data_IF_296573817365
#
_entry.id   IF_296573817365
#
_cell.length_a   1.000
_cell.length_b   1.000
_cell.length_c   1.000
_cell.angle_alpha   90.00
_cell.angle_beta   90.00
_cell.angle_gamma   90.00
#
_symmetry.space_group_name_H-M   'P 1'
#
loop_
_entity.id
_entity.type
_entity.pdbx_description
1 polymer ?
#
# COMPACT_ATOMS: atom_id res chain seq x y z
N UNK A 1 -6.29 9.84 17.19
CA UNK A 1 -5.33 8.97 17.39
C UNK A 1 -4.98 7.75 16.60
N UNK A 2 -3.85 7.36 15.79
CA UNK A 2 -3.76 6.31 14.94
C UNK A 2 -2.57 5.34 16.23
N UNK A 3 -3.58 4.06 16.65
CA UNK A 3 -2.69 3.38 17.75
C UNK A 3 -2.10 2.46 17.09
N UNK A 4 -0.55 2.56 17.59
CA UNK A 4 0.82 1.99 16.98
C UNK A 4 0.51 0.41 17.36
N UNK A 5 0.40 -0.13 16.21
CA UNK A 5 0.76 -1.72 16.15
C UNK A 5 1.80 -2.05 17.21
N UNK A 6 0.98 -3.19 17.70
CA UNK A 6 2.18 -3.94 18.46
C UNK A 6 2.82 -4.83 17.88
N UNK A 7 3.74 -5.10 18.40
CA UNK A 7 4.75 -6.45 17.19
C UNK A 7 4.12 -7.61 16.83
N UNK A 8 2.86 -8.32 17.82
CA UNK A 8 2.36 -9.53 17.50
C UNK A 8 1.38 -8.97 16.71
N UNK A 9 1.20 -7.94 16.74
CA UNK A 9 -0.07 -7.96 15.20
C UNK A 9 0.54 -7.72 14.15
N UNK A 10 1.38 -7.07 14.31
CA UNK A 10 2.55 -6.74 13.07
C UNK A 10 2.63 -8.49 12.50
N UNK A 11 3.48 -9.15 13.37
CA UNK A 11 3.62 -10.69 12.78
C UNK A 11 2.58 -11.52 12.24
N UNK A 12 1.91 -11.44 13.04
CA UNK A 12 -0.05 -12.30 12.93
C UNK A 12 -0.18 -11.55 11.16
N UNK A 13 -0.22 -10.56 11.10
CA UNK A 13 -0.65 -9.91 9.94
C UNK A 13 0.59 -10.36 8.33
N UNK A 14 1.56 -10.24 9.09
CA UNK A 14 2.57 -10.24 7.96
C UNK A 14 2.38 -12.00 7.62
N UNK A 15 2.36 -12.65 8.42
CA UNK A 15 1.83 -14.36 8.09
C UNK A 15 0.69 -14.61 7.35
N UNK A 16 -0.15 -13.71 6.84
CA UNK A 16 -1.55 -13.68 6.36
C UNK A 16 -1.27 -13.94 4.98
N UNK A 17 -2.36 -14.72 4.24
CA UNK A 17 -1.67 -15.13 2.72
C UNK A 17 -2.43 -14.00 2.38
N UNK A 18 -1.93 -13.83 0.67
CA UNK A 18 -2.44 -12.58 -0.01
C UNK A 18 -3.65 -11.97 -0.19
N UNK A 19 -5.10 -12.30 -0.32
CA UNK A 19 -6.48 -12.09 0.10
C UNK A 19 -6.44 -11.88 1.40
N UNK A 20 -6.13 -12.55 2.41
CA UNK A 20 -6.16 -11.85 3.99
C UNK A 20 -5.56 -10.35 4.14
N UNK A 21 -4.32 -10.55 3.89
CA UNK A 21 -3.56 -9.11 3.66
C UNK A 21 -4.37 -8.38 2.54
N UNK A 22 -4.60 -8.46 1.59
CA UNK A 22 -6.02 -7.58 1.06
C UNK A 22 -7.16 -6.66 1.91
N UNK A 23 -7.79 -7.45 2.01
CA UNK A 23 -8.84 -7.41 3.30
C UNK A 23 -8.32 -6.62 4.82
N UNK A 24 -7.17 -7.10 4.87
CA UNK A 24 -6.73 -5.85 5.66
C UNK A 24 -6.55 -5.05 5.71
N UNK A 25 -5.59 -4.67 4.51
CA UNK A 25 -5.34 -3.31 4.19
C UNK A 25 -6.24 -2.56 3.46
N UNK A 26 -7.32 -3.20 2.79
CA UNK A 26 -8.64 -2.24 2.71
C UNK A 26 -9.41 -1.68 3.56
N UNK A 27 -9.87 -2.84 4.72
CA UNK A 27 -10.31 -2.39 5.94
C UNK A 27 -9.70 -0.95 6.73
N UNK A 28 -8.58 -1.44 6.95
CA UNK A 28 -7.81 -0.38 7.98
C UNK A 28 -7.40 1.22 7.18
N UNK A 29 -7.53 1.04 6.05
CA UNK A 29 -7.22 2.27 4.92
C UNK A 29 -8.94 2.79 4.65
N UNK A 30 -9.71 1.98 5.04
CA UNK A 30 -11.21 2.23 4.87
C UNK A 30 -11.10 3.64 6.39
N UNK A 31 -10.99 2.74 7.29
CA UNK A 31 -11.11 3.29 8.91
C UNK A 31 -10.60 4.41 9.06
N UNK A 32 -8.34 4.21 8.77
CA UNK A 32 -8.28 5.40 8.96
C UNK A 32 -7.73 6.67 7.72
N UNK A 33 -8.51 6.07 6.53
CA UNK A 33 -8.41 7.03 5.40
C UNK A 33 -7.17 7.41 5.31
N UNK A 34 -6.46 6.58 5.21
CA UNK A 34 -4.51 7.05 4.88
C UNK A 34 -4.11 5.75 4.49
N UNK A 35 -3.70 5.88 3.35
CA UNK A 35 -3.08 4.81 2.18
C UNK A 35 -1.26 5.24 2.85
N UNK A 36 -0.14 4.25 2.94
CA UNK A 36 0.93 4.21 2.98
C UNK A 36 1.73 4.34 2.23
N UNK A 37 2.42 5.00 1.58
CA UNK A 37 3.37 4.21 0.24
C UNK A 37 5.17 4.90 0.77
N UNK A 38 6.19 4.11 -0.15
CA UNK A 38 7.51 4.38 -0.07
C UNK A 38 7.78 5.73 -0.83
N UNK A 39 8.51 6.38 -0.66
CA UNK A 39 8.59 7.95 -1.64
C UNK A 39 10.27 8.05 -1.01
N UNK A 40 11.21 8.09 -1.98
CA UNK A 40 12.27 8.75 -2.43
C UNK A 40 12.63 10.12 -2.79
N UNK A 41 13.94 11.01 -3.00
CA UNK A 41 13.80 12.21 -2.92
C UNK A 41 13.23 12.35 -4.87
N UNK A 42 13.61 11.17 -5.53
CA UNK A 42 12.81 11.49 -6.98
C UNK A 42 11.49 11.08 -6.86
N UNK A 43 10.67 10.24 -6.10
CA UNK A 43 9.22 9.98 -6.27
C UNK A 43 8.70 9.22 -5.42
N UNK A 44 7.49 8.45 -5.66
CA UNK A 44 7.45 7.29 -5.48
C UNK A 44 8.16 5.93 -5.54
N UNK A 45 8.32 4.94 -4.74
CA UNK A 45 8.80 3.47 -5.16
C UNK A 45 8.09 2.72 -6.28
N UNK A 46 8.58 2.17 -7.12
CA UNK A 46 7.86 1.50 -8.24
C UNK A 46 8.66 -0.09 -7.62
N UNK A 47 7.55 -1.01 -7.63
CA UNK A 47 8.01 -2.69 -7.88
C UNK A 47 8.31 -3.06 -9.40
N UNK A 48 9.21 -3.74 -9.85
CA UNK A 48 9.19 -4.25 -11.25
C UNK A 48 8.83 -5.58 -10.78
N UNK A 49 7.74 -5.75 -11.40
CA UNK A 49 6.92 -6.78 -12.15
C UNK A 49 7.91 -7.82 -13.31
N UNK A 50 7.58 -9.19 -13.51
CA UNK A 50 7.89 -9.29 -14.97
C UNK A 50 6.98 -8.95 -15.81
N UNK A 51 5.51 -8.91 -15.52
CA UNK A 51 4.39 -8.45 -16.49
C UNK A 51 4.05 -6.59 -16.23
N UNK A 52 4.29 -6.33 -14.95
CA UNK A 52 3.95 -4.55 -14.85
C UNK A 52 4.68 -3.76 -13.27
N UNK A 53 4.94 -2.76 -14.16
CA UNK A 53 5.51 -1.34 -12.50
C UNK A 53 4.11 -1.49 -11.77
N UNK A 54 4.92 -1.61 -10.83
CA UNK A 54 3.57 -1.59 -9.48
C UNK A 54 3.83 -0.71 -7.98
N UNK A 55 3.22 -0.14 -7.85
CA UNK A 55 3.26 0.90 -6.93
C UNK A 55 2.71 0.40 -5.64
N UNK A 56 4.10 -0.47 -4.38
CA UNK A 56 3.65 -1.07 -3.40
C UNK A 56 2.47 -0.08 -2.62
N UNK A 57 1.27 -0.29 -1.48
CA UNK A 57 0.86 0.54 -0.74
C UNK A 57 0.68 -0.42 0.79
N UNK A 58 0.52 0.44 1.76
CA UNK A 58 0.50 -0.22 3.10
C UNK A 58 -0.69 0.22 3.86
N UNK A 59 -1.02 -0.56 4.69
CA UNK A 59 -2.68 -0.03 5.54
C UNK A 59 -2.41 0.64 6.66
N UNK A 60 -0.83 0.95 7.09
CA UNK A 60 0.27 1.21 8.19
C UNK A 60 1.08 1.76 7.59
N UNK A 61 1.86 2.69 8.71
CA UNK A 61 3.22 3.11 8.87
C UNK A 61 4.27 1.67 8.77
N UNK A 62 4.18 1.18 10.30
CA UNK A 62 5.04 0.50 10.88
C UNK A 62 5.58 -0.83 9.51
N UNK A 63 4.39 -0.91 8.70
CA UNK A 63 4.77 -1.92 7.56
C UNK A 63 5.40 -1.39 6.59
N UNK A 64 4.97 -0.21 5.92
CA UNK A 64 6.29 0.47 5.08
C UNK A 64 7.10 0.86 5.57
N UNK A 65 7.79 1.20 6.13
CA UNK A 65 8.89 1.22 7.20
C UNK A 65 9.78 0.24 7.49
N UNK A 66 8.91 -1.22 7.54
CA UNK A 66 9.67 -2.57 7.74
C UNK A 66 9.62 -3.33 6.07
N UNK A 67 9.44 -2.89 5.18
CA UNK A 67 9.61 -2.86 3.71
C UNK A 67 11.14 -1.96 3.74
N UNK A 68 10.84 -0.89 4.11
CA UNK A 68 12.21 0.01 3.27
C UNK A 68 13.62 -0.78 4.11
N UNK A 69 13.76 -1.63 4.07
CA UNK A 69 14.90 -1.98 4.40
C UNK A 69 15.92 -2.71 3.06
N UNK A 70 17.26 -2.91 2.95
CA UNK A 70 18.64 -2.94 2.06
C UNK A 70 18.24 -1.93 1.50
N UNK A 71 18.18 -1.97 -0.28
CA UNK A 71 18.07 -1.01 -0.90
C UNK A 71 17.05 0.05 -0.95
N UNK A 72 15.93 -0.27 0.27
CA UNK A 72 15.02 0.58 0.36
C UNK A 72 15.32 1.58 1.34
N UNK A 73 16.15 1.56 2.28
CA UNK A 73 16.80 2.18 3.44
C UNK A 73 15.88 3.37 3.33
N UNK A 74 16.43 4.02 2.09
CA UNK A 74 16.63 5.63 1.79
C UNK A 74 14.91 5.41 1.67
N UNK A 75 14.21 4.85 1.71
CA UNK A 75 13.20 5.52 1.53
C UNK A 75 12.22 5.64 2.57
N UNK A 76 10.95 6.83 2.68
CA UNK A 76 10.30 6.97 3.67
C UNK A 76 9.16 6.65 3.44
N UNK A 77 8.27 6.34 4.74
CA UNK A 77 7.23 6.13 4.43
C UNK A 77 5.96 7.38 4.38
N UNK A 78 4.96 7.20 3.16
CA UNK A 78 4.91 8.74 3.23
C UNK A 78 3.23 8.02 3.39
N UNK A 79 2.38 8.95 4.22
CA UNK A 79 0.72 8.82 4.36
C UNK A 79 -0.10 9.74 3.45
N UNK A 80 -1.08 9.57 2.30
CA UNK A 80 -1.06 9.60 1.55
C UNK A 80 -2.87 9.54 1.94
N UNK A 81 -3.94 10.87 1.97
CA UNK A 81 -5.03 10.38 2.17
C UNK A 81 -6.10 10.20 1.74
N UNK A 82 -6.92 9.16 1.66
CA UNK A 82 -7.68 8.81 0.59
C UNK A 82 -8.56 9.58 -0.32
N UNK A 83 -8.78 11.10 0.53
CA UNK A 83 -9.32 12.04 -0.80
C UNK A 83 -8.16 12.54 -1.50
N UNK A 84 -7.22 12.64 -1.39
CA UNK A 84 -6.28 12.86 -2.53
C UNK A 84 -6.32 11.66 -3.30
N UNK A 85 -5.98 10.13 -2.48
CA UNK A 85 -5.87 9.38 -3.45
C UNK A 85 -6.62 9.24 -4.75
N UNK A 86 -8.30 9.33 -4.36
CA UNK A 86 -9.19 9.43 -5.13
C UNK A 86 -9.49 10.42 -6.38
N UNK A 87 -8.39 11.94 -6.49
CA UNK A 87 -8.83 12.83 -6.88
C UNK A 87 -7.18 12.79 -7.84
N UNK A 88 -6.57 12.57 -7.36
CA UNK A 88 -5.15 12.67 -7.85
C UNK A 88 -4.29 11.23 -8.17
N UNK A 89 -4.09 10.58 -7.23
CA UNK A 89 -3.72 9.19 -7.71
C UNK A 89 -4.24 8.09 -8.47
N UNK A 90 -5.58 7.85 -8.01
CA UNK A 90 -5.95 7.09 -9.40
C UNK A 90 -5.97 6.66 -10.68
N UNK A 91 -6.32 8.21 -10.99
CA UNK A 91 -6.14 9.08 -12.52
C UNK A 91 -4.91 9.19 -12.64
N UNK A 92 -3.19 9.76 -11.88
CA UNK A 92 -2.29 9.27 -12.35
C UNK A 92 -1.52 8.31 -12.69
N UNK A 93 -1.61 7.57 -11.91
CA UNK A 93 -1.74 5.45 -11.86
C UNK A 93 -2.35 5.07 -13.27
N UNK A 94 -2.93 5.51 -13.59
CA UNK A 94 -4.05 5.38 -14.77
C UNK A 94 -3.41 5.80 -15.97
N UNK A 95 -3.13 7.02 -15.90
CA UNK A 95 -2.39 7.94 -16.80
C UNK A 95 -1.17 7.55 -17.15
N UNK A 96 0.01 6.86 -16.30
CA UNK A 96 1.09 6.39 -15.93
C UNK A 96 1.17 4.86 -16.54
N UNK A 97 -0.05 4.18 -16.65
CA UNK A 97 -0.20 2.40 -17.02
C UNK A 97 0.54 1.30 -15.95
N UNK A 98 0.80 2.56 -14.42
CA UNK A 98 0.73 1.74 -12.97
C UNK A 98 -0.13 0.82 -12.16
N UNK A 99 -0.20 -0.09 -12.03
CA UNK A 99 -0.87 -0.80 -11.05
C UNK A 99 -0.18 -0.99 -9.66
N UNK A 100 -1.04 -1.21 -9.13
CA UNK A 100 -0.55 -1.25 -7.25
C UNK A 100 -1.14 -2.54 -6.65
N UNK A 101 0.31 -3.25 -6.20
CA UNK A 101 0.35 -4.29 -5.24
C UNK A 101 -0.08 -3.75 -3.86
N UNK A 102 -0.86 -4.31 -3.15
CA UNK A 102 -1.00 -4.00 -1.97
C UNK A 102 -0.76 -5.09 -0.79
N UNK A 103 -0.18 -4.39 -0.42
CA UNK A 103 0.60 -5.10 0.96
C UNK A 103 1.60 -6.06 0.37
N UNK A 104 2.75 -5.84 -0.16
CA UNK A 104 3.37 -7.12 -0.88
C UNK A 104 4.25 -7.76 0.37
N UNK A 105 4.65 -9.10 0.82
CA UNK A 105 5.76 -9.66 1.28
C UNK A 105 7.37 -8.98 1.08
N UNK A 106 8.03 -9.72 1.45
CA UNK A 106 9.74 -9.54 1.44
C UNK A 106 10.02 -9.68 0.49
N UNK A 107 9.38 -10.86 -0.10
CA UNK A 107 9.53 -11.41 -1.26
C UNK A 107 8.89 -10.91 -2.73
N UNK A 108 8.59 -9.52 -2.19
CA UNK A 108 7.74 -8.36 -3.61
C UNK A 108 5.98 -9.42 -3.33
N UNK A 109 6.01 -10.15 -3.56
CA UNK A 109 4.92 -10.78 -3.78
C UNK A 109 3.36 -10.16 -2.99
N UNK A 110 2.16 -9.66 -3.69
CA UNK A 110 1.22 -8.99 -2.80
C UNK A 110 0.00 -9.28 -4.16
N UNK A 111 -1.29 -8.58 -3.37
CA UNK A 111 -2.01 -9.06 -4.93
C UNK A 111 -1.68 -7.62 -5.61
N UNK A 112 -1.73 -7.53 -6.82
CA UNK A 112 -1.91 -6.41 -7.76
C UNK A 112 -3.51 -6.40 -8.06
N UNK A 113 -3.60 -4.71 -7.93
CA UNK A 113 -5.18 -4.44 -8.73
C UNK A 113 -4.50 -3.01 -9.33
N UNK A 114 -5.90 -2.87 -10.20
CA UNK A 114 -5.97 -1.79 -11.17
C UNK A 114 -5.76 -0.46 -10.27
N UNK A 115 -5.52 0.90 -10.57
CA UNK A 115 -5.83 2.08 -9.61
C UNK A 115 -7.35 2.14 -9.17
N UNK A 116 -8.10 2.07 -10.52
CA UNK A 116 -9.73 1.87 -10.31
C UNK A 116 -10.57 0.78 -9.10
N UNK A 117 -10.01 -0.62 -9.41
CA UNK A 117 -10.50 -1.72 -8.32
C UNK A 117 -10.51 -1.03 -6.64
N UNK A 118 -8.75 -0.62 -6.82
CA UNK A 118 -8.35 -0.46 -5.61
C UNK A 118 -9.03 0.85 -4.62
N UNK A 119 -9.65 1.89 -5.92
CA UNK A 119 -9.77 2.92 -5.60
C UNK A 119 -11.90 2.32 -5.18
N UNK A 120 -12.26 1.37 -5.98
CA UNK A 120 -13.35 0.56 -5.97
C UNK A 120 -13.73 0.00 -4.78
N UNK A 121 -12.36 -0.72 -4.32
CA UNK A 121 -12.65 -1.52 -2.87
C UNK A 121 -13.02 -0.38 -1.47
N UNK A 122 -11.73 0.70 -1.61
CA UNK A 122 -12.24 1.32 -0.82
C UNK A 122 -13.32 1.99 -0.67
N UNK A 123 -13.85 2.56 -1.62
CA UNK A 123 -15.06 3.24 -1.49
C UNK A 123 -15.94 1.74 -0.93
N UNK A 124 -16.02 1.05 -1.01
CA UNK A 124 -16.77 -0.16 -0.67
C UNK A 124 -16.80 -0.25 0.44
N UNK A 125 -15.57 -0.49 1.21
CA UNK A 125 -15.06 -0.92 2.69
C UNK A 125 -15.79 0.71 3.52
N UNK A 126 -15.28 1.50 2.63
CA UNK A 126 -16.03 2.58 3.56
C UNK A 126 -17.18 3.11 4.38
N UNK A 127 -18.00 2.51 2.93
CA UNK A 127 -19.72 3.08 3.59
C UNK A 127 -20.56 1.99 4.67
#
# INVERSE_FOLDING_TARGET
MSEPLSPQQIESVLKMREDERLKYTVKEIAKHRKVWILTDEHGCVMLNTEDEDCVPVWPHEEFANQWATGDWEHCKAESISTAKWFSRWTYGLEDDELAIVVFPNQNEEGLVLYPDEFEFELKKAGK
#
